data_IF_145078751886
#
_entry.id   IF_145078751886
#
_cell.length_a   1.000
_cell.length_b   1.000
_cell.length_c   1.000
_cell.angle_alpha   90.00
_cell.angle_beta   90.00
_cell.angle_gamma   90.00
#
_symmetry.space_group_name_H-M   'P 1'
#
loop_
_entity.id
_entity.type
_entity.pdbx_description
1 polymer ?
#
# COMPACT_ATOMS: atom_id res chain seq x y z
N UNK A 1 4.67 1.44 25.97
CA UNK A 1 3.31 0.87 26.12
C UNK A 1 2.18 2.14 25.68
N UNK A 2 1.20 1.67 25.71
CA UNK A 2 -0.10 2.88 24.88
C UNK A 2 -0.26 3.77 26.34
N UNK A 3 -0.31 4.88 25.80
CA UNK A 3 -0.55 6.45 27.01
C UNK A 3 -2.00 5.48 28.13
N UNK A 4 -2.35 5.46 28.73
CA UNK A 4 -3.34 5.38 29.67
C UNK A 4 -5.06 6.32 28.79
N UNK A 5 -4.42 7.61 28.56
CA UNK A 5 -5.32 8.24 27.75
C UNK A 5 -6.11 7.57 26.86
N UNK A 6 -5.21 7.01 25.85
CA UNK A 6 -5.41 6.14 24.85
C UNK A 6 -6.62 4.98 25.00
N UNK A 7 -7.05 4.46 25.82
CA UNK A 7 -7.06 3.40 26.37
C UNK A 7 -8.33 3.56 26.38
N UNK A 8 -9.90 3.30 25.77
CA UNK A 8 -11.50 2.95 25.78
C UNK A 8 -11.77 2.00 25.68
N UNK A 9 -11.70 1.78 27.18
CA UNK A 9 -12.23 0.33 27.63
C UNK A 9 -14.29 0.55 27.65
N UNK A 10 -14.21 -1.08 27.84
CA UNK A 10 -16.03 -0.91 27.31
C UNK A 10 -16.75 -0.43 26.43
N UNK A 11 -15.88 0.09 25.33
CA UNK A 11 -16.52 0.97 24.53
C UNK A 11 -17.28 -0.13 23.35
N UNK A 12 -18.76 0.66 23.41
CA UNK A 12 -19.97 -0.12 22.43
C UNK A 12 -19.85 0.35 21.21
N UNK A 13 -20.41 -0.38 19.98
CA UNK A 13 -19.89 -0.58 18.60
C UNK A 13 -20.25 1.01 18.21
N UNK A 14 -21.31 1.97 18.69
CA UNK A 14 -21.32 3.39 18.15
C UNK A 14 -19.98 4.30 18.91
N UNK A 15 -19.83 3.84 20.21
CA UNK A 15 -18.29 4.39 20.45
C UNK A 15 -17.28 4.44 19.65
N UNK A 16 -16.83 2.92 19.66
CA UNK A 16 -15.84 2.71 18.99
C UNK A 16 -16.33 3.66 17.06
N UNK A 17 -17.22 3.77 16.54
CA UNK A 17 -17.09 4.07 15.39
C UNK A 17 -17.31 5.73 15.39
N UNK A 18 -17.61 6.00 17.08
CA UNK A 18 -17.73 7.54 17.13
C UNK A 18 -16.28 8.37 17.31
N UNK A 19 -14.99 7.29 17.72
CA UNK A 19 -13.82 7.39 18.35
C UNK A 19 -12.87 7.14 17.36
N UNK A 20 -12.85 6.69 16.27
CA UNK A 20 -12.17 6.32 15.19
C UNK A 20 -12.99 7.57 13.92
N UNK A 21 -13.80 8.10 13.79
CA UNK A 21 -14.29 9.51 13.31
C UNK A 21 -13.72 10.59 13.61
N UNK A 22 -13.32 10.23 15.06
CA UNK A 22 -12.62 11.52 15.79
C UNK A 22 -10.90 11.72 15.86
N UNK A 23 -10.38 10.66 15.37
CA UNK A 23 -8.64 10.34 14.92
C UNK A 23 -8.48 11.31 13.97
N UNK A 24 -7.05 11.89 14.01
CA UNK A 24 -6.56 12.58 12.90
C UNK A 24 -6.58 11.70 12.01
N UNK A 25 -6.55 11.89 10.99
CA UNK A 25 -6.38 11.74 9.52
C UNK A 25 -4.94 11.59 8.90
N UNK A 26 -4.48 10.45 8.41
CA UNK A 26 -4.77 9.23 8.13
C UNK A 26 -5.32 8.42 8.83
N UNK A 27 -6.03 7.92 9.34
CA UNK A 27 -6.25 6.95 10.55
C UNK A 27 -6.39 5.12 10.02
N UNK A 28 -6.49 4.50 11.06
CA UNK A 28 -6.36 3.03 10.33
C UNK A 28 -7.23 2.25 11.76
N UNK A 29 -8.42 1.42 11.84
CA UNK A 29 -8.88 0.55 12.44
C UNK A 29 -8.80 -0.72 12.28
N UNK A 30 -8.10 -1.42 13.21
CA UNK A 30 -8.09 -2.79 13.33
C UNK A 30 -9.24 -3.61 14.13
N UNK A 31 -10.22 -4.50 13.26
CA UNK A 31 -11.30 -5.20 14.44
C UNK A 31 -11.34 -7.00 13.86
N UNK A 32 -11.94 -7.35 14.83
CA UNK A 32 -12.17 -9.12 14.60
C UNK A 32 -13.03 -9.65 14.11
N UNK A 33 -14.46 -8.69 14.16
CA UNK A 33 -15.99 -8.71 13.87
C UNK A 33 -16.73 -8.16 13.57
N UNK A 34 -17.98 -8.60 14.04
CA UNK A 34 -19.38 -8.17 13.18
C UNK A 34 -19.71 -6.64 13.70
N UNK A 35 -19.50 -6.70 15.45
CA UNK A 35 -19.44 -5.82 15.98
C UNK A 35 -18.74 -4.32 15.78
N UNK A 36 -17.48 -4.77 14.71
CA UNK A 36 -16.41 -3.35 14.26
C UNK A 36 -16.74 -3.32 13.13
N UNK A 37 -17.43 -3.70 12.36
CA UNK A 37 -18.13 -3.16 11.23
C UNK A 37 -18.81 -1.74 10.91
N UNK A 38 -19.50 -1.11 11.33
CA UNK A 38 -18.93 0.55 11.26
C UNK A 38 -18.20 1.16 11.28
N UNK A 39 -16.80 0.78 12.72
CA UNK A 39 -15.81 1.53 12.98
C UNK A 39 -14.88 0.94 11.79
N UNK A 40 -14.40 0.11 11.51
CA UNK A 40 -13.62 -0.34 10.04
C UNK A 40 -14.20 -0.08 8.82
N UNK A 41 -15.89 0.56 8.44
CA UNK A 41 -15.92 1.65 7.43
C UNK A 41 -16.01 2.97 7.67
N UNK A 42 -15.44 3.74 8.87
CA UNK A 42 -15.71 5.41 9.34
C UNK A 42 -13.90 5.31 9.38
N UNK A 43 -13.15 4.52 9.63
CA UNK A 43 -11.89 4.54 9.07
C UNK A 43 -10.95 4.59 7.67
N UNK A 44 -10.36 5.58 6.96
CA UNK A 44 -9.55 5.91 5.89
C UNK A 44 -8.94 4.13 5.59
N UNK A 45 -8.36 3.48 6.46
CA UNK A 45 -7.93 2.13 6.44
C UNK A 45 -8.43 1.06 7.17
N UNK A 46 -9.69 0.36 7.46
CA UNK A 46 -10.34 -0.61 7.95
C UNK A 46 -9.33 -1.89 7.65
N UNK A 47 -9.09 -2.87 8.80
CA UNK A 47 -8.58 -4.21 8.44
C UNK A 47 -9.61 -5.10 9.61
N UNK A 48 -9.77 -5.91 8.60
CA UNK A 48 -10.56 -7.20 9.36
C UNK A 48 -9.21 -8.12 10.05
N UNK A 49 -9.09 -8.67 10.83
CA UNK A 49 -8.62 -9.92 11.48
C UNK A 49 -9.87 -11.16 11.18
N UNK A 50 -9.91 -12.07 10.05
CA UNK A 50 -10.87 -12.94 9.64
C UNK A 50 -10.40 -14.07 10.56
N UNK A 51 -10.81 -14.06 11.53
CA UNK A 51 -11.40 -15.52 12.28
C UNK A 51 -13.03 -16.16 11.85
N UNK A 52 -13.45 -15.06 10.87
CA UNK A 52 -14.66 -15.48 10.33
C UNK A 52 -15.74 -14.74 9.65
N UNK A 53 -16.40 -13.85 9.64
CA UNK A 53 -17.24 -13.11 9.63
C UNK A 53 -17.27 -12.44 8.42
N UNK A 54 -18.36 -13.01 7.33
CA UNK A 54 -18.43 -12.27 5.87
C UNK A 54 -18.66 -10.82 5.85
N UNK A 55 -19.17 -10.61 7.19
CA UNK A 55 -19.74 -9.03 7.07
C UNK A 55 -18.28 -8.08 7.77
N UNK A 56 -17.82 -8.45 8.47
CA UNK A 56 -16.53 -7.39 8.75
C UNK A 56 -15.43 -7.60 7.58
N UNK A 57 -15.76 -8.44 6.65
CA UNK A 57 -14.63 -8.87 5.48
C UNK A 57 -14.85 -7.88 4.50
N UNK A 58 -16.62 -7.94 4.48
CA UNK A 58 -17.22 -6.50 3.41
C UNK A 58 -16.74 -5.15 3.68
N UNK A 59 -16.72 -4.99 5.38
CA UNK A 59 -16.56 -3.89 5.59
C UNK A 59 -15.07 -3.46 5.40
N UNK A 60 -14.37 -4.12 5.67
CA UNK A 60 -12.99 -3.68 5.37
C UNK A 60 -12.14 -3.68 4.41
N UNK A 61 -11.07 -2.51 4.30
CA UNK A 61 -10.42 -2.67 3.14
C UNK A 61 -9.25 -3.84 2.93
N UNK A 62 -8.69 -4.34 4.04
CA UNK A 62 -7.72 -5.16 4.12
C UNK A 62 -8.28 -6.68 5.02
N UNK A 63 -8.19 -7.41 4.42
CA UNK A 63 -8.89 -8.82 5.23
C UNK A 63 -7.60 -9.82 5.50
N UNK A 64 -6.67 -9.95 6.79
CA UNK A 64 -5.82 -10.55 7.55
C UNK A 64 -6.20 -12.18 8.01
N UNK A 65 -6.03 -12.90 7.39
CA UNK A 65 -6.70 -14.59 7.66
C UNK A 65 -5.57 -14.94 9.09
N UNK A 66 -6.57 -15.60 9.60
CA UNK A 66 -5.86 -15.83 11.21
C UNK A 66 -5.93 -14.72 12.03
N UNK A 67 -5.51 -15.32 13.43
CA UNK A 67 -5.96 -14.29 14.44
C UNK A 67 -4.54 -13.31 14.80
N UNK A 68 -3.57 -13.05 13.91
CA UNK A 68 -2.35 -12.39 14.14
C UNK A 68 -2.41 -10.92 14.10
N UNK A 69 -2.01 -9.90 15.75
CA UNK A 69 -1.98 -8.63 14.98
C UNK A 69 -0.65 -8.60 14.42
N UNK A 70 0.20 -9.24 14.72
CA UNK A 70 1.51 -9.14 14.29
C UNK A 70 1.47 -9.07 12.29
N UNK A 71 0.63 -10.00 11.71
CA UNK A 71 0.42 -9.68 10.47
C UNK A 71 0.00 -8.47 9.75
N UNK A 72 -0.94 -7.79 10.73
CA UNK A 72 -1.21 -6.42 10.54
C UNK A 72 -0.32 -5.31 10.74
N UNK A 73 0.68 -5.04 11.31
CA UNK A 73 1.92 -4.45 11.23
C UNK A 73 2.85 -5.09 10.24
N UNK A 74 3.23 -6.38 9.74
CA UNK A 74 3.39 -6.46 8.41
C UNK A 74 2.88 -6.00 7.36
N UNK A 75 1.34 -5.90 7.39
CA UNK A 75 0.61 -5.74 6.13
C UNK A 75 1.01 -4.16 5.69
N UNK A 76 1.18 -3.62 6.62
CA UNK A 76 1.51 -1.92 6.70
C UNK A 76 2.99 -1.70 6.53
N UNK A 77 4.06 -2.72 6.92
CA UNK A 77 5.38 -2.45 6.42
C UNK A 77 5.38 -2.73 4.66
N UNK A 78 4.76 -3.88 4.25
CA UNK A 78 4.61 -4.10 3.00
C UNK A 78 3.80 -3.26 2.02
N UNK A 79 2.82 -2.63 2.21
CA UNK A 79 2.17 -0.99 1.91
C UNK A 79 3.06 -0.12 1.69
N UNK A 80 3.70 0.04 2.80
CA UNK A 80 4.81 1.17 2.53
C UNK A 80 5.97 1.35 1.42
N UNK A 81 6.58 -0.55 1.64
CA UNK A 81 7.39 -0.68 0.57
C UNK A 81 7.22 -0.69 -0.35
N UNK A 82 5.92 -1.13 -0.87
CA UNK A 82 4.91 -1.45 -2.22
C UNK A 82 5.03 0.13 -2.61
N UNK A 83 4.57 1.11 -1.90
CA UNK A 83 4.35 2.75 -2.12
C UNK A 83 5.48 3.29 -2.98
N UNK A 84 6.39 2.92 -1.94
CA UNK A 84 8.11 3.60 -2.67
C UNK A 84 8.72 3.07 -3.88
N UNK A 85 8.19 1.55 -3.89
CA UNK A 85 8.37 1.09 -5.19
C UNK A 85 8.04 1.51 -6.51
N UNK A 86 5.99 2.03 -5.88
CA UNK A 86 5.50 2.52 -7.07
C UNK A 86 6.15 4.28 -7.45
N UNK A 87 6.37 4.49 -6.36
CA UNK A 87 6.71 6.39 -6.66
C UNK A 87 7.57 6.61 -7.35
N UNK A 88 9.08 5.38 -7.21
CA UNK A 88 10.17 5.09 -7.89
C UNK A 88 9.89 4.77 -9.25
N UNK A 89 9.06 3.46 -9.52
CA UNK A 89 8.94 3.58 -10.61
C UNK A 89 7.83 4.32 -11.77
N UNK A 90 7.17 5.38 -11.02
CA UNK A 90 6.37 6.07 -11.78
C UNK A 90 7.42 7.40 -11.84
N UNK A 91 8.09 7.90 -11.21
CA UNK A 91 9.75 8.61 -11.44
C UNK A 91 10.42 8.40 -12.36
N UNK A 92 10.85 7.18 -12.48
CA UNK A 92 12.03 6.78 -13.62
C UNK A 92 11.03 6.84 -15.37
N UNK A 93 9.40 6.33 -15.31
CA UNK A 93 8.69 6.52 -16.26
C UNK A 93 8.25 8.07 -16.62
N UNK A 94 7.82 8.53 -15.91
CA UNK A 94 8.21 10.13 -16.29
C UNK A 94 9.49 10.85 -16.33
N UNK A 95 10.57 10.54 -15.99
CA UNK A 95 12.24 11.32 -16.33
C UNK A 95 11.71 11.24 -17.41
N UNK A 96 11.73 9.65 -18.10
CA UNK A 96 12.70 9.33 -19.47
C UNK A 96 11.31 9.94 -20.30
N UNK A 97 10.35 9.82 -20.56
CA UNK A 97 9.37 10.73 -21.18
C UNK A 97 9.28 11.90 -21.50
N UNK A 98 9.64 12.93 -20.08
CA UNK A 98 9.62 13.91 -20.09
C UNK A 98 11.01 14.53 -20.82
N UNK A 99 11.93 14.02 -21.01
CA UNK A 99 13.21 13.69 -21.63
C UNK A 99 13.41 13.50 -23.29
N UNK A 100 12.51 12.19 -23.66
CA UNK A 100 12.55 11.71 -24.76
C UNK A 100 11.40 12.27 -25.71
N UNK A 101 10.56 13.33 -25.13
CA UNK A 101 9.46 13.78 -25.91
C UNK A 101 10.25 15.19 -26.34
N UNK A 102 10.56 15.93 -25.83
CA UNK A 102 11.23 16.91 -26.40
C UNK A 102 12.30 17.07 -26.88
N UNK A 103 13.44 16.12 -26.86
CA UNK A 103 14.63 16.18 -28.22
C UNK A 103 13.83 15.64 -29.02
N UNK A 104 13.28 14.26 -29.11
CA UNK A 104 12.28 13.83 -30.58
C UNK A 104 11.61 15.22 -31.12
N UNK A 105 10.55 15.93 -30.43
CA UNK A 105 10.15 17.17 -30.84
C UNK A 105 10.49 18.33 -31.64
N UNK A 106 11.81 18.29 -30.96
CA UNK A 106 12.77 19.56 -31.49
C UNK A 106 13.60 18.79 -32.52
N UNK A 107 13.20 17.63 -32.94
CA UNK A 107 14.39 17.06 -34.19
C UNK A 107 15.86 16.67 -33.43
N UNK A 108 16.27 16.81 -32.46
CA UNK A 108 17.56 16.81 -31.68
C UNK A 108 18.22 14.91 -31.68
N UNK A 109 17.03 14.20 -31.94
CA UNK A 109 17.39 12.89 -32.47
C UNK A 109 18.22 12.43 -33.31
N UNK A 110 18.03 13.18 -34.46
CA UNK A 110 18.40 13.45 -35.74
C UNK A 110 17.38 12.01 -36.57
N UNK A 111 17.73 11.57 -37.73
CA UNK A 111 17.40 10.87 -38.44
C UNK A 111 16.78 8.66 -37.82
N UNK A 112 17.90 8.76 -37.02
CA UNK A 112 17.61 7.68 -35.85
C UNK A 112 17.02 8.01 -34.40
N UNK A 113 16.03 9.12 -34.32
CA UNK A 113 14.84 9.68 -33.40
C UNK A 113 14.56 8.36 -32.64
N UNK A 114 13.37 7.40 -34.04
CA UNK A 114 12.76 6.97 -33.43
C UNK A 114 13.29 5.24 -32.58
N UNK A 115 14.09 5.13 -33.29
CA UNK A 115 15.07 4.17 -32.32
C UNK A 115 15.83 4.42 -31.76
N UNK A 116 15.96 5.82 -31.12
CA UNK A 116 16.88 5.70 -29.66
C UNK A 116 15.53 6.22 -29.15
N UNK A 117 14.11 6.66 -29.21
CA UNK A 117 12.68 6.54 -28.57
C UNK A 117 12.42 5.54 -28.23
N UNK A 118 12.19 4.01 -28.89
CA UNK A 118 12.25 2.98 -28.66
C UNK A 118 13.33 1.95 -27.73
N UNK A 119 14.58 2.50 -27.84
CA UNK A 119 15.39 2.12 -27.30
C UNK A 119 15.34 2.59 -25.58
N UNK A 120 15.49 3.58 -25.65
CA UNK A 120 14.42 4.52 -24.05
C UNK A 120 13.55 3.71 -23.48
N UNK A 121 12.52 4.07 -24.29
CA UNK A 121 11.10 2.74 -23.67
C UNK A 121 11.47 1.80 -23.29
N UNK A 122 12.51 0.67 -23.69
CA UNK A 122 12.68 -0.64 -23.20
C UNK A 122 13.81 -0.45 -22.21
N UNK A 123 14.47 0.49 -22.03
CA UNK A 123 15.29 0.36 -20.71
C UNK A 123 14.28 1.35 -19.60
N UNK A 124 13.07 1.55 -19.58
CA UNK A 124 12.62 2.01 -18.98
C UNK A 124 11.65 1.22 -18.53
N UNK A 125 11.14 0.11 -19.44
CA UNK A 125 10.30 -0.92 -19.19
C UNK A 125 11.24 -1.92 -18.05
N UNK A 126 12.29 -2.26 -18.35
CA UNK A 126 13.34 -3.17 -18.01
C UNK A 126 14.08 -2.79 -16.79
N UNK A 127 13.48 -1.22 -16.41
CA UNK A 127 13.67 -0.45 -14.85
C UNK A 127 12.80 -1.09 -14.04
N UNK A 128 11.21 -0.38 -14.45
CA UNK A 128 10.27 -0.91 -13.52
C UNK A 128 10.07 -2.26 -13.28
N UNK A 129 9.87 -3.04 -14.60
CA UNK A 129 9.91 -4.69 -14.01
C UNK A 129 11.31 -5.06 -12.71
N UNK A 130 12.30 -5.09 -13.44
CA UNK A 130 13.53 -4.79 -12.29
C UNK A 130 13.19 -4.57 -10.70
N UNK A 131 12.98 -3.28 -10.76
CA UNK A 131 12.38 -2.67 -9.52
C UNK A 131 11.54 -4.12 -9.28
N UNK A 132 10.53 -3.96 -9.42
CA UNK A 132 9.13 -5.12 -9.49
C UNK A 132 9.79 -6.27 -8.49
N UNK A 133 10.35 -7.13 -9.23
CA UNK A 133 11.45 -8.37 -9.34
C UNK A 133 12.20 -7.77 -7.83
N UNK A 134 12.31 -6.58 -7.31
CA UNK A 134 13.59 -6.77 -6.44
C UNK A 134 12.41 -6.70 -5.21
N UNK A 135 11.43 -6.03 -5.25
CA UNK A 135 10.02 -5.94 -4.31
C UNK A 135 10.12 -7.54 -4.03
N UNK A 136 9.18 -8.19 -4.95
CA UNK A 136 9.02 -9.39 -4.70
C UNK A 136 10.48 -10.24 -3.62
N UNK A 137 11.34 -9.87 -4.35
CA UNK A 137 12.35 -10.84 -3.35
C UNK A 137 12.67 -10.50 -1.85
N UNK A 138 12.69 -8.96 -2.07
CA UNK A 138 12.74 -8.66 -0.65
C UNK A 138 11.66 -8.90 0.42
N UNK A 139 10.38 -9.11 -0.05
CA UNK A 139 9.46 -9.66 0.23
C UNK A 139 9.46 -10.69 0.91
N UNK A 140 10.00 -11.79 0.02
CA UNK A 140 9.82 -13.34 0.25
C UNK A 140 10.85 -13.76 0.73
N UNK A 141 12.15 -13.00 0.57
CA UNK A 141 13.50 -13.74 2.37
C UNK A 141 13.00 -12.77 3.47
N UNK A 142 12.22 -11.73 4.36
CA UNK A 142 11.48 -11.44 4.99
C UNK A 142 10.70 -12.47 5.66
N UNK A 143 9.64 -13.14 4.69
CA UNK A 143 8.75 -14.05 5.12
C UNK A 143 9.01 -15.62 5.47
N UNK A 144 10.33 -15.67 5.00
CA UNK A 144 11.26 -17.00 5.08
C UNK A 144 11.71 -16.26 6.73
N UNK A 145 12.29 -15.24 7.18
CA UNK A 145 13.20 -14.93 8.15
C UNK A 145 12.06 -15.12 9.31
N UNK A 146 10.62 -14.69 9.10
CA UNK A 146 9.54 -14.82 10.24
C UNK A 146 9.32 -16.07 10.59
N UNK A 147 9.57 -17.25 10.19
CA UNK A 147 9.08 -18.19 10.55
C UNK A 147 10.24 -19.12 11.22
#
# INVERSE_FOLDING_TARGET
GIDPQNVHAEASPADKTQIVASLPRPSMMVGDGINDAAALAASDVGVAIASGTNVAMESASIVIPGDSITATVESVRIARVTRSTIKQNLFFAFMYNCAAIPLAAFGLLGPHGPLIAAVAMGFSDITVIGNAIRLKQRLRKRRVASQ
#
